data_IF_360075695227
#
_entry.id   IF_360075695227
#
_cell.length_a   1.000
_cell.length_b   1.000
_cell.length_c   1.000
_cell.angle_alpha   90.00
_cell.angle_beta   90.00
_cell.angle_gamma   90.00
#
_symmetry.space_group_name_H-M   'P 1'
#
loop_
_entity.id
_entity.type
_entity.pdbx_description
1 polymer ?
#
# COMPACT_ATOMS: atom_id res chain seq x y z
N UNK A 1 47.29 -0.70 22.75
CA UNK A 1 45.84 -0.03 22.75
C UNK A 1 45.05 -0.49 21.31
N UNK A 2 43.99 -1.73 21.96
CA UNK A 2 43.22 -2.25 20.68
C UNK A 2 41.70 -1.37 20.79
N UNK A 3 41.40 -0.85 19.44
CA UNK A 3 40.32 -0.06 19.21
C UNK A 3 39.59 -1.36 18.87
N UNK A 4 38.77 -1.83 19.45
CA UNK A 4 37.47 -2.94 19.24
C UNK A 4 36.43 -1.76 17.91
N UNK A 5 36.36 -1.71 17.35
CA UNK A 5 35.19 -0.97 16.67
C UNK A 5 34.07 -2.12 16.26
N UNK A 6 33.13 -2.07 16.81
CA UNK A 6 31.89 -2.55 17.01
C UNK A 6 31.08 -2.00 15.50
N UNK A 7 30.81 -2.58 14.80
CA UNK A 7 30.19 -1.98 13.57
C UNK A 7 28.86 -2.88 13.76
N UNK A 8 28.02 -2.09 14.76
CA UNK A 8 26.49 -2.26 15.09
C UNK A 8 26.28 -2.34 13.02
N UNK A 9 25.48 -3.98 12.75
CA UNK A 9 24.99 -4.04 11.57
C UNK A 9 23.19 -3.92 11.84
N UNK A 10 23.00 -2.49 11.62
CA UNK A 10 21.38 -2.13 11.11
C UNK A 10 21.13 -3.45 9.89
N UNK A 11 20.51 -4.25 10.36
CA UNK A 11 19.53 -5.20 9.59
C UNK A 11 18.94 -4.40 9.32
N UNK A 12 18.49 -4.58 7.82
CA UNK A 12 16.88 -3.82 7.64
C UNK A 12 15.74 -4.80 8.27
N UNK A 13 14.85 -4.11 8.98
CA UNK A 13 13.57 -4.67 9.31
C UNK A 13 12.75 -4.60 8.20
N UNK A 14 12.98 -5.88 7.49
CA UNK A 14 12.06 -6.33 6.62
C UNK A 14 10.72 -6.48 7.35
N UNK A 15 10.19 -5.14 6.73
CA UNK A 15 8.71 -4.77 7.35
C UNK A 15 8.01 -5.97 6.52
N UNK A 16 7.67 -7.14 7.41
CA UNK A 16 7.17 -8.34 6.89
C UNK A 16 5.94 -7.37 6.66
N UNK A 17 4.52 -7.63 5.65
CA UNK A 17 3.95 -7.23 4.89
C UNK A 17 3.02 -7.88 5.74
N UNK A 18 1.67 -7.29 6.14
CA UNK A 18 0.56 -8.37 6.77
C UNK A 18 0.61 -9.09 5.58
N UNK A 19 -0.12 -10.22 6.15
CA UNK A 19 -0.07 -11.54 5.22
C UNK A 19 -1.32 -11.92 5.62
N UNK A 20 -2.67 -11.71 4.41
CA UNK A 20 -3.30 -12.10 4.39
C UNK A 20 -3.56 -13.35 3.96
N UNK A 21 -4.46 -14.35 4.37
CA UNK A 21 -4.81 -15.98 3.69
C UNK A 21 -5.24 -15.84 2.29
N UNK A 22 -4.59 -16.60 1.35
CA UNK A 22 -4.88 -16.28 -0.19
C UNK A 22 -6.42 -16.90 -0.21
N UNK A 23 -6.95 -17.79 0.62
CA UNK A 23 -8.61 -17.86 0.43
C UNK A 23 -9.59 -16.22 1.03
N UNK A 24 -9.02 -15.75 1.56
CA UNK A 24 -9.52 -14.12 1.80
C UNK A 24 -9.20 -12.95 0.73
N UNK A 25 -8.08 -13.09 0.40
CA UNK A 25 -7.53 -12.60 -0.68
C UNK A 25 -8.28 -12.91 -2.11
N UNK A 26 -8.88 -14.00 -2.35
CA UNK A 26 -9.65 -14.51 -3.41
C UNK A 26 -10.98 -14.14 -2.91
N UNK A 27 -11.61 -13.57 -2.10
CA UNK A 27 -13.16 -13.72 -1.36
C UNK A 27 -13.14 -11.53 -1.53
N UNK A 28 -12.27 -11.56 -1.98
CA UNK A 28 -12.37 -9.97 -1.63
C UNK A 28 -13.22 -9.32 -3.05
N UNK A 29 -13.87 -8.09 -2.97
CA UNK A 29 -14.50 -7.55 -3.95
C UNK A 29 -13.66 -6.61 -4.78
N UNK A 30 -13.84 -6.73 -5.94
CA UNK A 30 -13.32 -5.77 -7.30
C UNK A 30 -12.43 -4.63 -6.60
N UNK A 31 -13.49 -4.04 -5.59
CA UNK A 31 -12.63 -2.53 -5.30
C UNK A 31 -11.80 -2.36 -4.75
N UNK A 32 -11.25 -3.59 -4.01
CA UNK A 32 -10.25 -3.86 -3.15
C UNK A 32 -9.04 -3.78 -3.72
N UNK A 33 -9.02 -3.91 -4.95
CA UNK A 33 -7.99 -4.04 -5.87
C UNK A 33 -7.25 -2.93 -6.47
N UNK A 34 -6.26 -2.53 -7.14
CA UNK A 34 -5.70 -1.22 -7.68
C UNK A 34 -5.69 -1.73 -8.94
N UNK A 35 -6.12 -2.83 -9.44
CA UNK A 35 -6.43 -2.65 -10.91
C UNK A 35 -6.99 -3.91 -11.15
N UNK A 36 -7.94 -4.34 -12.13
CA UNK A 36 -8.00 -5.49 -12.75
C UNK A 36 -7.96 -5.89 -14.12
N UNK A 37 -7.42 -6.43 -14.48
CA UNK A 37 -7.07 -6.89 -16.29
C UNK A 37 -7.74 -8.70 -16.67
N UNK A 38 -7.83 -8.61 -17.52
CA UNK A 38 -8.82 -9.55 -18.74
C UNK A 38 -7.62 -10.33 -18.96
N UNK A 39 -7.56 -11.23 -19.02
CA UNK A 39 -6.41 -11.87 -19.77
C UNK A 39 -6.90 -12.66 -20.80
N UNK A 40 -6.07 -12.68 -22.19
CA UNK A 40 -6.61 -13.25 -23.30
C UNK A 40 -7.68 -14.50 -23.19
N UNK A 41 -7.36 -15.64 -22.36
CA UNK A 41 -8.44 -16.79 -21.84
C UNK A 41 -9.41 -16.74 -21.00
N UNK A 42 -9.65 -15.19 -20.69
CA UNK A 42 -10.69 -14.68 -20.21
C UNK A 42 -10.74 -14.48 -18.63
N UNK A 43 -9.57 -15.40 -18.04
CA UNK A 43 -9.12 -14.93 -16.77
C UNK A 43 -9.26 -13.31 -16.45
N UNK A 44 -9.53 -13.17 -14.92
CA UNK A 44 -9.52 -12.00 -14.37
C UNK A 44 -8.11 -11.96 -13.56
N UNK A 45 -7.26 -10.99 -13.51
CA UNK A 45 -6.37 -10.95 -12.86
C UNK A 45 -6.73 -9.77 -12.01
N UNK A 46 -6.26 -9.93 -10.71
CA UNK A 46 -6.61 -8.35 -9.56
C UNK A 46 -5.21 -8.41 -8.82
N UNK A 47 -4.98 -7.15 -8.91
CA UNK A 47 -3.43 -6.57 -8.74
C UNK A 47 -3.62 -6.08 -7.23
N UNK A 48 -2.46 -6.37 -6.34
CA UNK A 48 -2.20 -5.17 -5.48
C UNK A 48 -3.30 -4.97 -4.59
N UNK A 49 -4.01 -6.12 -3.65
CA UNK A 49 -5.26 -6.00 -2.76
C UNK A 49 -4.84 -5.05 -1.95
N UNK A 50 -5.62 -3.82 -1.11
CA UNK A 50 -5.35 -2.97 -0.30
C UNK A 50 -6.69 -1.96 0.23
N UNK A 51 -7.83 -2.77 -0.20
CA UNK A 51 -9.00 -2.67 0.74
C UNK A 51 -9.12 -4.03 1.18
N UNK A 52 -9.76 -3.98 2.91
CA UNK A 52 -10.55 -5.26 3.34
C UNK A 52 -12.05 -5.47 2.36
N UNK A 53 -12.79 -6.94 3.36
CA UNK A 53 -13.86 -7.16 2.37
C UNK A 53 -15.02 -6.17 2.69
N UNK A 54 -14.54 -4.80 3.99
CA UNK A 54 -16.34 -3.90 4.15
C UNK A 54 -15.75 -2.60 3.06
N UNK A 55 -14.64 -3.04 2.55
CA UNK A 55 -13.94 -2.13 1.89
C UNK A 55 -13.25 -0.75 2.22
N UNK A 56 -13.32 -0.94 3.48
CA UNK A 56 -12.12 0.02 3.92
C UNK A 56 -10.64 -0.12 3.97
N UNK A 57 -10.02 0.98 3.82
CA UNK A 57 -8.72 0.83 3.36
C UNK A 57 -7.73 0.30 4.55
N UNK A 58 -6.83 -0.64 4.34
CA UNK A 58 -6.07 -1.16 4.92
C UNK A 58 -4.78 -1.08 4.79
N UNK A 59 -4.15 0.00 5.65
CA UNK A 59 -2.78 0.33 5.82
C UNK A 59 -1.29 -0.34 5.46
N UNK A 60 -1.22 -1.31 6.32
CA UNK A 60 -0.27 -2.28 6.14
C UNK A 60 -0.39 -2.73 4.75
N UNK A 61 -1.82 -3.30 4.11
CA UNK A 61 -1.78 -3.43 2.51
C UNK A 61 -1.07 -2.04 1.45
N UNK A 62 -1.59 -1.42 1.80
CA UNK A 62 -1.19 -0.77 0.89
C UNK A 62 0.17 0.22 0.85
N UNK A 63 1.13 0.17 2.08
CA UNK A 63 2.16 0.52 1.85
C UNK A 63 2.70 -0.39 0.98
N UNK A 64 2.17 -2.07 1.57
CA UNK A 64 3.00 -3.17 0.62
C UNK A 64 2.38 -3.57 -0.85
N UNK A 65 1.40 -2.65 -1.03
CA UNK A 65 1.07 -2.32 -2.52
C UNK A 65 1.86 -0.98 -3.40
N UNK A 66 1.79 0.02 -2.99
CA UNK A 66 2.60 0.86 -3.13
C UNK A 66 4.23 0.49 -3.30
N UNK A 67 5.12 -0.45 -2.00
CA UNK A 67 5.97 -1.28 -2.47
C UNK A 67 6.58 -2.16 -3.95
N UNK A 68 5.25 -2.94 -3.82
CA UNK A 68 5.30 -3.93 -4.77
C UNK A 68 4.98 -3.36 -6.35
N UNK A 69 4.66 -2.30 -6.31
CA UNK A 69 4.01 -1.61 -7.35
C UNK A 69 4.79 -1.68 -8.71
N UNK A 70 6.51 -1.54 -8.66
CA UNK A 70 6.88 -1.54 -9.84
C UNK A 70 7.35 -3.10 -10.43
N UNK A 71 7.29 -3.95 -9.56
CA UNK A 71 7.46 -5.72 -9.71
C UNK A 71 6.16 -6.18 -10.28
N UNK A 72 5.22 -5.23 -10.74
CA UNK A 72 3.69 -6.04 -11.16
C UNK A 72 4.04 -6.15 -12.80
N UNK A 73 3.66 -7.34 -13.48
CA UNK A 73 4.30 -7.35 -15.06
C UNK A 73 2.54 -7.30 -15.71
N UNK A 74 2.19 -5.88 -16.07
CA UNK A 74 0.68 -5.74 -16.70
C UNK A 74 0.59 -5.99 -17.67
N UNK A 75 -0.74 -6.35 -18.46
CA UNK A 75 -1.02 -7.00 -19.64
C UNK A 75 -1.08 -5.57 -20.08
N UNK A 76 -1.77 -4.56 -19.61
CA UNK A 76 -2.39 -3.35 -20.44
C UNK A 76 -1.14 -2.15 -19.68
N UNK A 77 -0.60 -1.41 -20.27
CA UNK A 77 0.47 -0.32 -19.51
C UNK A 77 -0.38 0.32 -18.86
N UNK A 78 -1.64 0.81 -19.82
CA UNK A 78 -2.95 1.83 -18.75
C UNK A 78 -3.58 1.41 -17.53
N UNK A 79 -3.63 0.13 -17.70
CA UNK A 79 -3.99 -0.20 -16.36
C UNK A 79 -2.91 -0.47 -15.57
N UNK A 80 -1.82 -0.94 -15.54
CA UNK A 80 -0.49 -0.48 -14.53
C UNK A 80 -0.19 1.39 -14.45
N UNK A 81 -1.08 2.17 -15.25
CA UNK A 81 -0.74 3.79 -14.91
C UNK A 81 -2.22 4.10 -13.98
N UNK A 82 -2.84 3.64 -14.04
CA UNK A 82 -4.20 3.89 -13.58
C UNK A 82 -3.92 3.36 -11.83
N UNK A 83 -3.30 1.87 -11.57
CA UNK A 83 -2.86 1.13 -9.87
C UNK A 83 -1.84 2.42 -9.94
N UNK A 84 -1.05 2.35 -10.19
CA UNK A 84 -0.21 4.01 -9.57
C UNK A 84 -1.05 5.08 -9.07
N UNK A 85 -1.84 5.63 -10.29
CA UNK A 85 -2.64 6.98 -9.75
C UNK A 85 -3.21 6.45 -8.59
N UNK A 86 -4.28 5.47 -8.85
CA UNK A 86 -4.84 5.22 -7.64
C UNK A 86 -4.44 5.09 -6.17
N UNK A 87 -3.24 4.04 -6.05
CA UNK A 87 -2.47 3.96 -4.77
C UNK A 87 -2.02 5.38 -4.39
N UNK A 88 -1.38 6.42 -5.55
CA UNK A 88 -0.50 7.56 -5.03
C UNK A 88 -1.48 9.00 -4.50
N UNK A 89 -2.96 8.90 -5.37
CA UNK A 89 -4.29 8.98 -4.62
C UNK A 89 -4.40 8.97 -2.97
N UNK A 90 -4.58 7.39 -2.63
CA UNK A 90 -4.45 6.70 -1.36
C UNK A 90 -3.56 7.38 -0.52
N UNK A 91 -2.31 7.45 -0.36
CA UNK A 91 -1.26 8.10 0.29
C UNK A 91 -1.41 9.74 0.34
N UNK A 92 -1.93 9.91 -0.76
CA UNK A 92 -2.21 11.51 -0.55
C UNK A 92 -2.72 12.00 0.46
N UNK A 93 -4.27 11.51 0.22
CA UNK A 93 -5.73 11.62 1.08
C UNK A 93 -5.14 11.36 2.42
N UNK A 94 -4.10 9.97 3.06
CA UNK A 94 -3.52 10.02 4.01
C UNK A 94 -2.28 11.24 4.72
N UNK A 95 -2.01 11.64 3.59
CA UNK A 95 -0.92 12.47 4.30
C UNK A 95 -2.15 13.46 4.72
N UNK A 96 -2.70 14.29 3.79
CA UNK A 96 -3.50 15.21 3.89
C UNK A 96 -4.45 15.57 5.33
N UNK A 97 -4.59 14.42 6.11
CA UNK A 97 -5.63 13.85 6.91
C UNK A 97 -4.49 14.32 8.01
N UNK A 98 -3.33 12.93 8.00
CA UNK A 98 -2.68 13.03 8.96
C UNK A 98 -2.17 14.74 9.27
N UNK A 99 -2.15 15.91 8.07
CA UNK A 99 -1.79 17.05 8.19
C UNK A 99 -2.73 18.41 9.01
N UNK A 100 -3.75 17.60 8.98
CA UNK A 100 -5.07 18.34 9.16
C UNK A 100 -5.04 18.24 10.71
N UNK A 101 -5.38 17.12 10.81
CA UNK A 101 -4.87 16.56 13.21
C UNK A 101 -3.69 16.93 13.30
N UNK A 102 -2.64 17.71 12.89
CA UNK A 102 -1.95 18.15 13.39
C UNK A 102 -1.94 19.38 13.68
N UNK A 103 -2.43 20.22 12.56
CA UNK A 103 -3.00 21.41 12.65
C UNK A 103 -4.01 21.90 13.70
N UNK A 104 -5.03 21.14 13.71
CA UNK A 104 -6.13 21.28 15.15
C UNK A 104 -5.79 21.19 16.43
N UNK A 105 -4.61 20.51 16.78
CA UNK A 105 -4.07 20.03 18.12
C UNK A 105 -3.13 21.49 18.34
N UNK A 106 -2.69 22.16 17.34
CA UNK A 106 -1.85 23.68 17.27
C UNK A 106 -3.02 24.68 17.92
N UNK A 107 -4.05 24.71 17.50
CA UNK A 107 -4.54 26.16 17.25
C UNK A 107 -5.64 26.18 18.66
N UNK A 108 -5.35 25.75 19.99
CA UNK A 108 -6.56 25.85 21.22
C UNK A 108 -5.11 26.44 21.75
N UNK A 109 -4.74 27.56 21.56
CA UNK A 109 -4.94 29.10 22.37
C UNK A 109 -5.50 30.03 22.36
N UNK A 110 -7.17 30.51 22.82
CA UNK A 110 -7.52 31.83 22.94
C UNK A 110 -7.61 31.97 24.37
N UNK A 111 -8.99 33.15 24.46
CA UNK A 111 -8.41 34.19 24.42
C UNK A 111 -7.39 35.07 24.61
#
# INVERSE_FOLDING_TARGET
MLVLLAASALLPHQARAAEWPSAYIRALPDDAFAAIETAPEGRRLRHLPHHDHTGALDLPHLRSALARRHQVKWLDPAAGAAARAHLDAHRSALRAASGRAGGEADGTTGP
#
